data_IF_915344856395
#
_entry.id   IF_915344856395
#
_cell.length_a   1.000
_cell.length_b   1.000
_cell.length_c   1.000
_cell.angle_alpha   90.00
_cell.angle_beta   90.00
_cell.angle_gamma   90.00
#
_symmetry.space_group_name_H-M   'P 1'
#
loop_
_entity.id
_entity.type
_entity.pdbx_description
1 polymer ?
#
# COMPACT_ATOMS: atom_id res chain seq x y z
N UNK A 1 21.87 -9.61 7.20
CA UNK A 1 20.69 -10.31 6.80
C UNK A 1 19.98 -11.11 8.39
N UNK A 2 18.77 -10.75 8.82
CA UNK A 2 17.86 -10.78 10.10
C UNK A 2 17.33 -12.04 9.51
N UNK A 3 17.05 -13.55 10.63
CA UNK A 3 16.35 -14.48 10.98
C UNK A 3 14.74 -14.10 10.51
N UNK A 4 14.51 -12.97 10.99
CA UNK A 4 12.84 -12.78 10.24
C UNK A 4 12.97 -11.36 10.38
N UNK A 5 12.31 -10.37 9.42
CA UNK A 5 12.20 -8.97 8.95
C UNK A 5 10.68 -8.99 9.28
N UNK A 6 10.44 -8.61 10.56
CA UNK A 6 8.60 -8.30 11.24
C UNK A 6 8.46 -7.33 10.00
N UNK A 7 7.35 -7.10 9.17
CA UNK A 7 6.87 -6.08 8.82
C UNK A 7 5.51 -5.51 9.30
N UNK A 8 5.52 -4.18 9.12
CA UNK A 8 5.02 -3.49 10.19
C UNK A 8 4.45 -2.42 10.40
N UNK A 9 3.04 -1.93 10.24
CA UNK A 9 2.24 -0.76 9.32
C UNK A 9 1.97 -0.27 11.15
N UNK A 10 2.05 0.99 11.58
CA UNK A 10 2.01 1.82 11.84
C UNK A 10 1.86 1.33 13.29
N UNK A 11 2.54 0.69 13.52
CA UNK A 11 2.86 0.01 14.91
C UNK A 11 4.34 0.23 15.91
N UNK A 12 4.36 -0.91 16.02
CA UNK A 12 5.84 -0.60 17.20
C UNK A 12 7.19 -0.23 15.84
N UNK A 13 7.93 0.18 16.57
CA UNK A 13 8.11 0.70 18.35
C UNK A 13 7.64 1.93 18.04
N UNK A 14 6.99 2.56 16.90
CA UNK A 14 6.48 4.16 16.88
C UNK A 14 5.43 4.46 17.70
N UNK A 15 4.17 3.48 17.88
CA UNK A 15 3.11 3.24 18.20
C UNK A 15 2.68 2.91 19.47
N UNK A 16 1.99 3.29 20.64
CA UNK A 16 2.00 2.05 21.58
C UNK A 16 0.38 1.91 21.44
N UNK A 17 -0.09 0.37 21.99
CA UNK A 17 -1.06 -0.21 21.70
C UNK A 17 -0.64 -1.96 21.55
N UNK A 18 -1.60 -2.42 21.77
CA UNK A 18 -1.95 -4.08 22.11
C UNK A 18 -1.07 -4.83 20.82
N UNK A 19 -1.13 -4.51 19.51
CA UNK A 19 -0.11 -4.89 18.58
C UNK A 19 1.34 -4.82 18.63
N UNK A 20 1.75 -3.57 19.29
CA UNK A 20 3.05 -2.96 19.28
C UNK A 20 3.00 -4.03 20.40
N UNK A 21 2.81 -3.67 21.85
CA UNK A 21 3.40 -4.81 22.87
C UNK A 21 2.85 -6.27 22.55
N UNK A 22 2.42 -6.52 21.93
CA UNK A 22 2.29 -7.90 21.82
C UNK A 22 3.48 -7.83 20.68
N UNK A 23 3.69 -7.39 19.62
CA UNK A 23 5.45 -7.18 18.65
C UNK A 23 6.74 -7.39 20.00
N UNK A 24 6.92 -6.12 21.04
CA UNK A 24 7.72 -6.36 21.61
C UNK A 24 8.32 -7.55 22.77
N UNK A 25 7.10 -7.99 22.91
CA UNK A 25 6.67 -9.51 23.82
C UNK A 25 7.47 -10.41 23.21
N UNK A 26 7.25 -10.49 21.71
CA UNK A 26 7.73 -11.88 20.63
C UNK A 26 9.43 -11.41 20.48
N UNK A 27 9.78 -10.10 20.37
CA UNK A 27 10.90 -9.98 20.06
C UNK A 27 11.19 -10.87 21.42
N UNK A 28 11.14 -10.13 22.44
CA UNK A 28 11.74 -10.32 23.43
C UNK A 28 11.93 -11.65 24.30
N UNK A 29 10.73 -12.27 23.70
CA UNK A 29 10.78 -14.11 24.29
C UNK A 29 11.50 -14.50 23.17
N UNK A 30 12.24 -13.92 22.17
CA UNK A 30 13.20 -14.93 21.08
C UNK A 30 14.87 -14.22 21.20
N UNK A 31 15.54 -14.29 22.18
CA UNK A 31 16.30 -13.34 22.07
C UNK A 31 17.59 -14.08 21.45
N UNK A 32 17.62 -15.40 20.41
CA UNK A 32 18.13 -15.66 20.43
C UNK A 32 18.16 -15.64 18.31
N UNK A 33 16.61 -15.28 18.50
CA UNK A 33 16.40 -14.58 16.41
C UNK A 33 16.35 -13.41 16.57
N UNK A 34 17.36 -13.38 15.60
CA UNK A 34 17.93 -11.74 14.62
C UNK A 34 16.34 -11.34 14.24
N UNK A 35 15.86 -10.00 14.57
CA UNK A 35 14.93 -9.12 13.77
C UNK A 35 15.38 -8.51 13.35
N UNK A 36 15.17 -7.65 11.95
CA UNK A 36 14.83 -6.67 11.74
C UNK A 36 13.48 -6.32 11.20
N UNK A 37 13.19 -5.18 11.32
CA UNK A 37 11.99 -4.34 11.30
C UNK A 37 11.60 -3.21 10.04
N UNK A 38 10.80 -3.78 9.26
CA UNK A 38 10.24 -3.19 8.38
C UNK A 38 9.40 -2.11 8.41
N UNK A 39 8.85 -0.69 8.84
CA UNK A 39 8.01 -0.32 9.56
C UNK A 39 7.16 0.69 8.09
N UNK A 40 5.83 0.98 8.07
CA UNK A 40 5.25 1.56 7.28
C UNK A 40 4.41 3.01 7.99
N UNK A 41 4.70 4.08 8.01
CA UNK A 41 4.33 4.45 8.16
C UNK A 41 3.61 6.13 7.36
N UNK A 42 3.10 7.06 7.91
CA UNK A 42 2.30 8.15 7.05
C UNK A 42 3.49 8.86 6.39
N UNK A 43 4.21 9.79 7.40
CA UNK A 43 5.15 10.55 6.81
C UNK A 43 6.40 10.79 7.81
N UNK A 44 8.00 11.07 7.32
CA UNK A 44 8.67 11.52 7.81
C UNK A 44 8.74 12.52 9.21
N UNK A 45 7.52 13.28 9.19
CA UNK A 45 7.16 14.03 9.89
C UNK A 45 6.37 13.88 11.45
N UNK A 46 5.39 13.15 10.81
CA UNK A 46 4.35 12.25 11.76
C UNK A 46 5.18 11.24 13.01
N UNK A 47 6.00 10.73 13.08
CA UNK A 47 6.82 9.72 13.53
C UNK A 47 8.08 9.83 13.53
N UNK A 48 8.90 10.30 15.03
CA UNK A 48 10.12 10.44 15.19
C UNK A 48 10.89 10.08 16.20
N UNK A 49 10.39 9.33 17.41
CA UNK A 49 10.33 8.96 18.63
C UNK A 49 10.11 7.64 18.96
N UNK A 50 10.66 6.73 18.89
CA UNK A 50 10.40 4.98 19.63
C UNK A 50 9.88 5.30 20.87
N UNK A 51 8.61 4.76 21.12
CA UNK A 51 8.01 4.62 22.51
C UNK A 51 8.09 3.47 23.23
N UNK A 52 8.90 2.61 22.79
CA UNK A 52 9.53 1.38 22.89
C UNK A 52 11.20 1.66 23.02
N UNK A 53 12.08 0.76 24.19
CA UNK A 53 13.03 0.60 24.14
C UNK A 53 13.55 -1.08 23.09
N UNK A 54 13.78 -0.66 22.36
CA UNK A 54 13.89 -1.68 21.05
C UNK A 54 15.58 -2.68 21.29
N UNK A 55 14.73 -3.68 21.89
CA UNK A 55 15.76 -5.30 22.28
C UNK A 55 16.64 -5.11 21.40
N UNK A 56 17.93 -5.76 21.89
CA UNK A 56 19.45 -5.80 21.05
C UNK A 56 19.47 -6.45 20.04
N UNK A 57 18.50 -7.63 19.56
CA UNK A 57 18.36 -8.74 18.90
C UNK A 57 17.40 -8.34 17.93
N UNK A 58 17.33 -6.82 17.53
CA UNK A 58 16.61 -6.22 16.85
C UNK A 58 17.76 -5.62 15.69
N UNK A 59 18.56 -6.34 14.73
CA UNK A 59 19.66 -6.01 13.81
C UNK A 59 19.94 -4.64 13.10
N UNK A 60 18.48 -3.66 12.46
CA UNK A 60 18.42 -3.10 11.99
C UNK A 60 16.58 -2.27 11.87
N UNK A 61 16.20 -0.94 11.83
CA UNK A 61 15.07 -1.04 11.44
C UNK A 61 14.85 -0.21 10.47
N UNK A 62 13.69 -0.02 9.14
CA UNK A 62 13.70 0.51 8.05
C UNK A 62 12.34 1.13 8.12
N UNK A 63 12.60 2.66 7.38
CA UNK A 63 11.21 3.11 7.40
C UNK A 63 10.61 3.07 6.02
N UNK A 64 9.50 3.06 5.32
CA UNK A 64 8.61 3.30 4.54
C UNK A 64 7.41 4.07 4.85
N UNK A 65 8.25 5.48 4.42
CA UNK A 65 7.21 6.54 4.42
C UNK A 65 6.11 6.53 3.28
N UNK A 66 4.53 6.41 3.39
CA UNK A 66 3.44 6.13 1.86
C UNK A 66 3.16 7.45 1.40
N UNK A 67 3.12 8.59 1.92
CA UNK A 67 2.32 9.79 2.28
C UNK A 67 3.10 11.10 1.66
N UNK A 68 4.77 10.26 1.52
CA UNK A 68 5.65 11.53 1.53
C UNK A 68 6.02 11.19 -0.17
N UNK A 69 4.89 11.64 -0.84
CA UNK A 69 4.42 11.83 -2.39
C UNK A 69 5.53 12.27 -3.60
N UNK A 70 6.91 11.98 -2.88
CA UNK A 70 7.98 12.77 -4.08
C UNK A 70 8.16 11.54 -5.02
N UNK A 71 7.81 11.88 -6.32
CA UNK A 71 7.79 11.08 -7.85
C UNK A 71 8.75 10.66 -7.96
N UNK A 72 9.36 9.43 -7.91
CA UNK A 72 10.59 9.30 -8.40
C UNK A 72 10.79 9.46 -9.66
N UNK A 73 12.12 9.92 -9.68
CA UNK A 73 12.20 10.69 -11.35
C UNK A 73 13.24 9.09 -11.88
N UNK A 74 13.08 8.37 -11.40
CA UNK A 74 13.39 6.71 -12.53
C UNK A 74 12.99 6.81 -13.91
N UNK A 75 13.85 6.53 -14.59
CA UNK A 75 13.37 6.11 -15.99
C UNK A 75 13.07 5.01 -15.68
N UNK A 76 11.76 4.61 -16.50
CA UNK A 76 11.37 3.54 -17.44
C UNK A 76 12.76 2.57 -18.05
N UNK A 77 12.24 0.52 -17.49
CA UNK A 77 13.57 0.09 -18.28
C UNK A 77 13.00 -0.26 -19.72
N UNK A 78 14.17 -1.07 -20.23
CA UNK A 78 13.41 -1.05 -22.09
C UNK A 78 12.94 -1.95 -21.77
N UNK A 79 11.48 -1.78 -22.73
CA UNK A 79 9.94 -2.37 -23.24
C UNK A 79 9.46 -2.20 -24.02
N UNK A 80 7.97 -2.27 -24.06
CA UNK A 80 7.18 -2.38 -25.13
C UNK A 80 5.97 -1.49 -23.97
N UNK A 81 6.10 -0.24 -24.50
CA UNK A 81 5.31 1.14 -23.47
C UNK A 81 3.95 0.77 -23.96
N UNK A 82 3.43 0.31 -25.15
CA UNK A 82 2.35 0.33 -25.74
C UNK A 82 1.72 -0.90 -25.15
N UNK A 83 2.64 -2.13 -24.73
CA UNK A 83 2.23 -3.53 -24.16
C UNK A 83 1.77 -3.04 -22.88
N UNK A 84 2.67 -2.08 -21.77
CA UNK A 84 2.61 -1.71 -20.38
C UNK A 84 1.53 -1.04 -20.35
N UNK A 85 0.72 -0.17 -21.13
CA UNK A 85 -0.03 0.54 -20.69
C UNK A 85 -1.50 0.15 -20.93
N UNK A 86 -1.88 -0.96 -22.23
CA UNK A 86 -2.33 -1.99 -22.59
C UNK A 86 -2.92 -2.68 -21.62
N UNK A 87 -1.88 -3.55 -20.81
CA UNK A 87 -2.05 -4.21 -19.51
C UNK A 87 -2.10 -3.02 -18.20
N UNK A 88 -1.98 -2.10 -18.61
CA UNK A 88 -2.61 -1.32 -17.42
C UNK A 88 -3.74 -1.10 -17.39
N UNK A 89 -4.36 -0.79 -18.43
CA UNK A 89 -6.12 -0.27 -19.25
C UNK A 89 -6.95 -1.96 -18.62
N UNK A 90 -6.55 -2.88 -19.11
CA UNK A 90 -6.80 -4.08 -19.17
C UNK A 90 -6.84 -4.66 -17.65
N UNK A 91 -6.07 -4.45 -16.76
CA UNK A 91 -6.09 -5.19 -15.51
C UNK A 91 -7.25 -3.86 -14.61
N UNK A 92 -7.32 -2.65 -15.02
CA UNK A 92 -8.35 -1.57 -14.14
C UNK A 92 -10.23 -2.32 -14.53
N UNK A 93 -9.67 -2.94 -15.83
CA UNK A 93 -11.25 -3.17 -16.15
C UNK A 93 -11.57 -4.92 -15.61
N UNK A 94 -10.67 -5.16 -15.44
CA UNK A 94 -10.36 -6.99 -14.65
C UNK A 94 -10.35 -7.16 -13.25
N UNK A 95 -10.01 -5.74 -12.49
CA UNK A 95 -10.29 -5.83 -11.22
C UNK A 95 -11.70 -5.43 -10.76
N UNK A 96 -12.41 -4.69 -11.40
CA UNK A 96 -13.86 -4.40 -10.94
C UNK A 96 -14.78 -5.92 -11.33
N UNK A 97 -14.14 -6.76 -12.14
CA UNK A 97 -14.42 -8.20 -11.85
C UNK A 97 -13.86 -9.09 -10.64
N UNK A 98 -12.99 -8.49 -10.17
CA UNK A 98 -12.30 -9.35 -9.29
C UNK A 98 -11.71 -10.56 -9.50
N UNK A 99 -10.92 -9.99 -11.24
CA UNK A 99 -10.01 -11.43 -11.62
C UNK A 99 -9.06 -10.17 -11.60
N UNK A 100 -8.07 -10.72 -10.62
CA UNK A 100 -6.56 -10.75 -10.37
C UNK A 100 -4.86 -11.12 -10.59
N UNK A 101 -5.83 -12.11 -12.17
CA UNK A 101 -4.55 -13.31 -12.68
C UNK A 101 -3.49 -12.42 -13.67
N UNK A 102 -4.09 -11.06 -13.95
CA UNK A 102 -2.99 -10.00 -14.67
C UNK A 102 -1.85 -9.40 -13.40
N UNK A 103 -2.02 -9.37 -12.50
CA UNK A 103 -1.22 -8.83 -10.94
C UNK A 103 0.12 -9.24 -11.57
N UNK A 104 0.46 -10.56 -11.39
CA UNK A 104 1.55 -10.75 -11.76
C UNK A 104 2.70 -9.71 -12.80
N UNK A 105 2.32 -10.01 -13.77
CA UNK A 105 2.33 -9.22 -15.12
C UNK A 105 2.30 -7.43 -15.02
N UNK A 106 1.54 -6.80 -14.24
CA UNK A 106 1.58 -5.52 -14.21
C UNK A 106 2.33 -5.13 -13.02
N UNK A 107 2.73 -5.85 -11.86
CA UNK A 107 4.06 -5.53 -10.99
C UNK A 107 5.09 -5.63 -11.98
N UNK A 108 5.49 -6.43 -12.80
CA UNK A 108 6.63 -6.38 -13.02
C UNK A 108 6.65 -5.21 -14.31
N UNK A 109 5.77 -5.16 -15.06
CA UNK A 109 5.89 -3.94 -15.93
C UNK A 109 5.71 -2.50 -15.98
N UNK A 110 4.93 -2.64 -14.99
CA UNK A 110 4.38 -1.15 -14.32
C UNK A 110 4.65 -0.70 -12.83
N UNK A 111 5.07 -1.88 -11.87
CA UNK A 111 5.16 -1.19 -10.08
C UNK A 111 6.86 -1.29 -10.04
N UNK A 112 7.13 -2.46 -10.32
CA UNK A 112 8.82 -3.18 -9.85
C UNK A 112 9.34 -2.36 -10.35
N UNK A 113 10.60 -1.24 -9.36
CA UNK A 113 11.97 -0.81 -9.94
C UNK A 113 12.54 -1.39 -10.67
N UNK A 114 13.18 -2.29 -10.42
CA UNK A 114 13.76 -3.78 -11.49
C UNK A 114 13.50 -3.65 -13.03
N UNK A 115 12.42 -3.81 -13.07
CA UNK A 115 11.66 -3.98 -14.26
C UNK A 115 10.90 -2.94 -15.08
N UNK A 116 10.17 -2.34 -14.44
CA UNK A 116 9.36 -1.35 -15.16
C UNK A 116 9.65 -0.67 -15.93
N UNK A 117 8.43 -0.67 -17.24
CA UNK A 117 8.64 0.00 -18.21
C UNK A 117 8.51 1.33 -18.52
N UNK A 118 7.26 1.68 -17.00
CA UNK A 118 6.64 2.98 -17.42
C UNK A 118 7.26 3.29 -16.12
N UNK A 119 7.68 4.35 -16.39
CA UNK A 119 8.34 5.37 -14.85
C UNK A 119 6.94 5.30 -14.46
N UNK A 120 7.81 5.77 -12.68
CA UNK A 120 6.37 6.91 -11.85
C UNK A 120 6.19 8.05 -12.64
N UNK A 121 7.11 8.85 -12.80
CA UNK A 121 6.67 10.17 -13.72
C UNK A 121 5.43 10.07 -15.07
N UNK A 122 5.67 8.88 -15.94
CA UNK A 122 4.75 8.82 -17.01
C UNK A 122 3.43 8.01 -16.01
N UNK A 123 3.90 6.98 -15.24
CA UNK A 123 2.19 6.83 -15.01
C UNK A 123 1.32 7.87 -14.04
N UNK A 124 1.85 8.78 -13.72
CA UNK A 124 0.84 9.92 -13.00
C UNK A 124 1.70 11.17 -14.32
N UNK A 125 1.27 11.28 -15.48
CA UNK A 125 1.58 12.41 -16.03
C UNK A 125 1.25 12.27 -17.91
N UNK A 126 1.29 10.86 -18.51
CA UNK A 126 1.59 10.28 -19.43
C UNK A 126 0.07 10.27 -20.39
N UNK A 127 0.00 11.10 -21.19
CA UNK A 127 -1.65 11.31 -22.11
C UNK A 127 -2.16 9.89 -21.89
N UNK A 128 -1.95 9.30 -22.32
CA UNK A 128 -2.47 7.53 -22.36
C UNK A 128 -2.72 6.98 -20.98
N UNK A 129 -2.55 7.31 -19.56
CA UNK A 129 -3.23 7.19 -18.66
C UNK A 129 -3.96 8.14 -18.09
N UNK A 130 -4.02 9.32 -18.83
CA UNK A 130 -4.69 10.36 -18.63
C UNK A 130 -6.00 9.77 -19.26
N UNK A 131 -5.94 9.67 -20.63
CA UNK A 131 -7.05 8.83 -21.38
C UNK A 131 -8.01 7.54 -20.70
N UNK A 132 -6.78 7.04 -20.12
CA UNK A 132 -7.84 5.96 -19.52
C UNK A 132 -8.36 6.38 -18.33
N UNK A 133 -7.72 7.37 -17.05
CA UNK A 133 -8.72 7.81 -16.11
C UNK A 133 -9.73 8.48 -16.46
N UNK A 134 -9.50 9.21 -17.28
CA UNK A 134 -11.33 9.90 -18.28
C UNK A 134 -12.10 8.82 -18.44
N UNK A 135 -11.45 7.96 -19.17
CA UNK A 135 -12.59 6.49 -19.52
C UNK A 135 -13.00 5.75 -18.40
N UNK A 136 -12.63 5.79 -17.55
CA UNK A 136 -12.88 5.15 -16.28
C UNK A 136 -13.67 6.09 -15.44
N UNK A 137 -13.37 7.46 -15.35
CA UNK A 137 -14.82 7.97 -14.73
C UNK A 137 -15.81 8.16 -15.30
N UNK A 138 -16.29 7.72 -16.67
CA UNK A 138 -17.18 8.10 -17.87
C UNK A 138 -17.87 6.87 -17.52
N UNK A 139 -17.17 5.67 -17.32
CA UNK A 139 -17.66 4.66 -17.32
C UNK A 139 -18.48 3.81 -16.32
N UNK A 140 -17.88 4.74 -15.41
CA UNK A 140 -18.92 4.72 -13.14
C UNK A 140 -19.82 5.50 -13.74
N UNK A 141 -20.02 6.11 -14.70
CA UNK A 141 -21.20 7.28 -14.58
C UNK A 141 -21.22 7.96 -13.26
N UNK A 142 -20.45 8.60 -12.48
CA UNK A 142 -20.08 9.11 -11.37
C UNK A 142 -21.15 10.49 -11.10
N UNK A 143 -21.72 11.19 -9.95
CA UNK A 143 -22.33 12.08 -10.07
C UNK A 143 -21.39 13.25 -9.67
N UNK A 144 -20.38 13.07 -9.02
CA UNK A 144 -19.01 13.41 -8.37
C UNK A 144 -18.07 14.18 -9.13
N UNK A 145 -17.73 14.95 -8.99
CA UNK A 145 -16.57 15.53 -9.56
C UNK A 145 -15.81 15.14 -9.85
N UNK A 146 -15.36 14.88 -11.42
CA UNK A 146 -14.00 14.51 -12.07
C UNK A 146 -12.92 14.88 -11.13
N UNK A 147 -12.15 16.40 -10.83
CA UNK A 147 -11.81 16.74 -9.86
C UNK A 147 -11.09 15.51 -8.25
N UNK A 148 -12.54 15.32 -7.75
CA UNK A 148 -11.92 14.39 -6.83
C UNK A 148 -11.90 12.90 -6.88
N UNK A 149 -12.67 12.64 -8.11
CA UNK A 149 -11.99 11.23 -8.80
C UNK A 149 -10.60 10.97 -9.17
N UNK A 150 -10.13 11.95 -9.44
CA UNK A 150 -8.50 12.40 -9.90
C UNK A 150 -7.48 12.13 -8.97
N UNK A 151 -7.72 12.81 -8.25
CA UNK A 151 -7.28 12.89 -6.29
C UNK A 151 -7.56 11.95 -6.10
N UNK A 152 -8.65 11.33 -6.16
CA UNK A 152 -8.86 9.69 -5.42
C UNK A 152 -7.89 8.86 -5.91
N UNK A 153 -7.88 8.63 -7.16
CA UNK A 153 -7.03 7.79 -7.95
C UNK A 153 -5.68 8.20 -7.93
N UNK A 154 -4.93 9.25 -7.77
CA UNK A 154 -4.13 9.63 -7.69
C UNK A 154 -3.63 9.16 -6.01
N UNK A 155 -4.05 9.28 -5.11
CA UNK A 155 -3.34 9.25 -3.90
C UNK A 155 -3.85 7.78 -3.45
N UNK A 156 -4.49 6.73 -4.18
CA UNK A 156 -4.82 5.21 -3.87
C UNK A 156 -3.46 4.64 -4.60
N UNK A 157 -2.68 5.50 -5.69
CA UNK A 157 -1.61 4.59 -6.56
C UNK A 157 -0.10 5.29 -5.64
N UNK A 158 -0.40 6.26 -5.40
CA UNK A 158 1.08 6.94 -4.76
C UNK A 158 1.72 5.87 -3.68
N UNK A 159 0.57 5.63 -2.71
CA UNK A 159 1.67 4.32 -1.74
C UNK A 159 2.12 2.87 -2.39
N UNK A 160 1.20 2.67 -3.57
CA UNK A 160 1.67 1.25 -4.15
C UNK A 160 3.00 1.46 -4.38
N UNK A 161 3.30 2.87 -4.94
CA UNK A 161 4.93 2.45 -5.47
C UNK A 161 5.74 2.82 -4.59
N UNK A 162 5.43 3.54 -3.40
CA UNK A 162 5.92 4.01 -2.34
C UNK A 162 6.59 2.43 -2.10
N UNK A 163 5.65 1.75 -1.80
CA UNK A 163 5.94 0.39 -1.39
C UNK A 163 6.62 -0.39 -2.18
N UNK A 164 6.40 -0.49 -3.42
CA UNK A 164 7.38 -0.90 -4.36
C UNK A 164 8.65 -0.56 -4.44
N UNK A 165 9.05 0.72 -3.91
CA UNK A 165 10.10 1.29 -3.97
C UNK A 165 10.96 1.43 -2.88
N UNK A 166 10.10 0.68 -1.17
CA UNK A 166 10.95 0.61 -0.58
C UNK A 166 12.30 -0.36 -0.23
N UNK A 167 13.10 -0.04 0.32
CA UNK A 167 14.14 -0.97 0.78
C UNK A 167 14.02 -1.70 1.66
N UNK A 168 13.86 -3.08 1.26
CA UNK A 168 13.93 -4.31 1.59
C UNK A 168 14.90 -4.73 2.49
N UNK A 169 14.77 -5.07 3.78
CA UNK A 169 16.36 -5.45 4.60
C UNK A 169 16.21 -7.49 4.10
N UNK A 170 17.07 -7.95 3.74
CA UNK A 170 17.19 -9.19 3.61
C UNK A 170 17.08 -10.23 4.76
N UNK A 171 16.24 -11.20 4.70
CA UNK A 171 15.89 -12.16 5.93
C UNK A 171 15.29 -13.60 5.98
N UNK A 172 15.34 -14.25 6.44
CA UNK A 172 15.13 -15.52 5.57
C UNK A 172 13.66 -15.89 5.64
N UNK A 173 12.73 -15.29 6.47
CA UNK A 173 11.23 -14.98 6.47
C UNK A 173 10.76 -13.45 6.83
N UNK A 174 9.66 -13.17 6.39
CA UNK A 174 9.41 -11.50 6.12
C UNK A 174 7.89 -12.71 6.66
N UNK A 175 7.58 -11.60 8.05
CA UNK A 175 6.36 -12.01 8.93
C UNK A 175 5.43 -10.84 8.97
N UNK A 176 4.18 -10.37 8.46
CA UNK A 176 3.31 -9.52 8.33
C UNK A 176 2.31 -9.66 10.06
N UNK A 177 2.06 -9.08 10.39
CA UNK A 177 0.93 -9.07 11.78
C UNK A 177 -0.47 -8.48 10.81
N UNK A 178 -0.50 -7.81 10.09
CA UNK A 178 -1.70 -7.49 9.08
C UNK A 178 -1.75 -7.57 7.84
N UNK A 179 -3.10 -7.49 7.37
CA UNK A 179 -3.05 -7.57 6.21
C UNK A 179 -3.13 -6.32 5.23
N UNK A 180 -3.51 -5.98 4.47
CA UNK A 180 -3.03 -4.44 4.12
C UNK A 180 -2.14 -3.85 3.33
N UNK A 181 -1.54 -2.54 3.63
CA UNK A 181 -0.24 -2.23 3.41
C UNK A 181 0.84 -3.49 3.90
N UNK A 182 1.17 -3.64 5.02
CA UNK A 182 1.76 -4.91 5.34
C UNK A 182 1.49 -5.96 4.51
N UNK A 183 0.75 -6.38 4.30
CA UNK A 183 0.58 -7.77 3.85
C UNK A 183 0.69 -7.50 2.36
N UNK A 184 0.73 -6.52 1.53
CA UNK A 184 1.26 -5.81 0.03
C UNK A 184 2.70 -6.21 0.41
N UNK A 185 3.36 -4.81 1.26
CA UNK A 185 5.47 -5.11 1.16
C UNK A 185 5.15 -6.14 1.48
N UNK A 186 4.82 -7.51 2.27
CA UNK A 186 5.47 -7.90 3.04
C UNK A 186 5.80 -9.37 1.37
N UNK A 187 4.16 -9.30 0.58
CA UNK A 187 4.28 -9.91 -0.77
C UNK A 187 5.46 -9.14 -1.89
N UNK A 188 5.74 -8.01 -1.78
CA UNK A 188 6.38 -7.38 -2.58
C UNK A 188 8.32 -8.10 -2.09
N UNK A 189 8.58 -8.52 -0.71
CA UNK A 189 9.74 -8.80 -0.02
C UNK A 189 9.50 -10.01 -0.66
N UNK A 190 8.86 -10.99 -0.34
CA UNK A 190 8.61 -12.48 -1.56
C UNK A 190 8.85 -12.17 -2.97
N UNK A 191 8.35 -11.64 -3.50
CA UNK A 191 8.50 -11.58 -4.90
C UNK A 191 9.53 -11.26 -5.51
N UNK A 192 10.70 -10.12 -4.45
CA UNK A 192 11.67 -9.21 -5.05
C UNK A 192 13.00 -10.56 -4.30
N UNK A 193 12.83 -11.12 -3.26
CA UNK A 193 13.97 -11.69 -2.91
C UNK A 193 13.82 -13.59 -2.98
N UNK A 194 12.33 -13.66 -3.11
CA UNK A 194 12.15 -15.32 -2.70
C UNK A 194 12.20 -15.65 -1.62
N UNK A 195 12.04 -15.16 -0.29
CA UNK A 195 12.05 -15.46 0.74
C UNK A 195 10.43 -16.05 1.58
N UNK A 196 10.11 -16.73 2.10
CA UNK A 196 8.59 -17.28 2.57
C UNK A 196 7.92 -15.96 2.84
N UNK A 197 6.59 -15.72 3.19
CA UNK A 197 5.57 -14.61 3.87
C UNK A 197 5.37 -15.63 5.09
N UNK A 198 4.89 -14.78 6.36
CA UNK A 198 4.40 -15.16 7.38
C UNK A 198 3.26 -14.29 7.38
N UNK A 199 1.73 -14.77 7.51
CA UNK A 199 0.47 -13.71 7.80
C UNK A 199 -0.05 -14.24 9.10
N UNK A 200 0.28 -13.30 9.73
CA UNK A 200 -0.54 -13.60 11.45
C UNK A 200 -1.79 -12.59 11.47
N UNK A 201 -2.86 -12.68 11.29
CA UNK A 201 -4.09 -11.69 11.53
C UNK A 201 -5.04 -12.15 12.79
N UNK A 202 -4.73 -10.36 13.22
CA UNK A 202 -6.11 -10.85 14.03
C UNK A 202 -7.10 -10.71 14.25
N UNK A 203 -8.06 -11.06 12.94
CA UNK A 203 -9.10 -11.00 12.31
C UNK A 203 -10.06 -9.85 12.83
N UNK A 204 -9.64 -8.80 12.97
CA UNK A 204 -10.63 -7.58 13.05
C UNK A 204 -9.82 -6.21 12.00
N UNK A 205 -8.72 -6.52 11.53
CA UNK A 205 -7.95 -5.45 10.59
C UNK A 205 -8.81 -4.62 9.18
N UNK A 206 -9.36 -5.70 8.41
CA UNK A 206 -10.24 -5.47 7.59
C UNK A 206 -11.55 -4.96 7.92
N UNK A 207 -12.30 -4.84 9.32
CA UNK A 207 -12.97 -4.53 9.53
C UNK A 207 -12.70 -3.01 9.83
N UNK A 208 -11.77 -2.48 11.20
CA UNK A 208 -10.94 -2.00 11.21
C UNK A 208 -10.68 -0.98 10.21
N UNK A 209 -10.23 -1.06 9.34
CA UNK A 209 -10.15 -0.51 7.80
C UNK A 209 -11.36 0.53 7.32
N UNK A 210 -12.46 -0.78 7.25
CA UNK A 210 -13.50 -0.42 6.72
C UNK A 210 -14.36 1.12 7.54
N UNK A 211 -14.22 0.65 8.70
CA UNK A 211 -14.80 2.19 9.68
C UNK A 211 -13.71 2.90 9.47
N UNK A 212 -12.49 3.36 9.66
CA UNK A 212 -11.76 3.75 9.10
C UNK A 212 -12.52 4.73 7.59
N UNK A 213 -12.04 3.82 6.89
CA UNK A 213 -12.72 4.77 5.70
C UNK A 213 -13.85 5.58 5.54
N UNK A 214 -14.76 4.49 6.44
CA UNK A 214 -15.97 5.26 6.71
C UNK A 214 -16.11 6.27 7.47
N UNK A 215 -14.94 6.66 8.31
CA UNK A 215 -14.77 7.83 9.00
C UNK A 215 -14.19 8.95 8.56
N UNK A 216 -13.22 8.46 7.33
CA UNK A 216 -12.27 9.65 6.77
C UNK A 216 -13.09 10.41 5.93
N UNK A 217 -12.89 11.63 7.22
CA UNK A 217 -13.49 12.62 6.41
C UNK A 217 -12.47 13.62 5.39
N UNK A 218 -11.21 12.72 4.94
CA UNK A 218 -10.35 13.40 3.85
C UNK A 218 -11.06 12.86 2.48
N UNK A 219 -11.51 11.96 2.84
CA UNK A 219 -12.31 11.19 1.21
C UNK A 219 -13.79 12.41 0.80
N UNK A 220 -13.87 12.71 -0.10
CA UNK A 220 -14.67 13.36 -0.46
C UNK A 220 -15.90 12.54 -0.38
N UNK A 221 -17.32 13.62 0.43
CA UNK A 221 -18.26 12.69 0.51
C UNK A 221 -19.22 14.05 0.09
N UNK A 222 -20.31 13.75 -0.62
CA UNK A 222 -21.39 14.97 -0.91
C UNK A 222 -22.12 14.96 0.05
N UNK A 223 -22.00 15.98 0.83
CA UNK A 223 -23.69 16.58 1.74
C UNK A 223 -24.92 16.14 0.80
N UNK A 224 -25.67 15.09 1.32
CA UNK A 224 -27.04 14.79 0.92
C UNK A 224 -28.00 15.72 2.04
N UNK A 225 -28.83 17.17 1.51
CA UNK A 225 -29.09 17.62 2.34
C UNK A 225 -30.60 17.18 2.35
N UNK A 226 -30.56 15.97 2.82
CA UNK A 226 -31.99 15.34 3.46
C UNK A 226 -32.31 14.81 4.76
N UNK A 227 -33.48 15.03 5.37
CA UNK A 227 -33.12 14.34 6.72
C UNK A 227 -33.21 12.52 6.83
N UNK A 228 -32.77 12.09 5.87
CA UNK A 228 -32.51 10.52 5.83
C UNK A 228 -31.11 10.00 6.07
N UNK A 229 -30.96 9.96 7.13
CA UNK A 229 -29.42 9.36 7.38
C UNK A 229 -29.56 7.97 6.15
N UNK A 230 -29.17 7.71 5.50
CA UNK A 230 -29.01 6.13 4.39
C UNK A 230 -27.20 6.05 4.77
N UNK A 231 -27.20 4.55 5.65
CA UNK A 231 -26.18 4.01 5.67
C UNK A 231 -24.98 3.50 4.33
N UNK A 232 -25.66 4.25 3.02
CA UNK A 232 -24.90 4.53 1.90
C UNK A 232 -22.88 4.60 2.09
N UNK A 233 -22.43 4.25 2.14
CA UNK A 233 -20.58 4.86 1.63
C UNK A 233 -20.53 5.05 0.24
N UNK A 234 -20.10 6.44 0.55
CA UNK A 234 -19.67 7.31 -0.66
C UNK A 234 -19.00 6.50 -1.79
N UNK A 235 -19.65 6.59 -3.35
CA UNK A 235 -18.62 6.24 -4.24
C UNK A 235 -17.13 5.82 -4.05
N UNK A 236 -16.63 7.00 -3.53
CA UNK A 236 -15.08 7.25 -3.44
C UNK A 236 -15.00 6.31 -2.36
N UNK A 237 -15.41 6.25 -1.18
CA UNK A 237 -15.33 5.21 -0.16
C UNK A 237 -15.18 4.32 -0.07
N UNK A 238 -16.51 3.42 -1.21
CA UNK A 238 -16.26 2.15 -2.12
C UNK A 238 -15.04 1.71 -2.77
N UNK A 239 -14.45 2.66 -3.46
CA UNK A 239 -13.29 2.44 -4.34
C UNK A 239 -12.44 2.32 -3.58
N UNK A 240 -11.88 3.39 -2.30
CA UNK A 240 -10.98 2.59 -1.40
C UNK A 240 -11.35 1.37 -0.67
N UNK A 241 -12.24 1.22 -0.29
CA UNK A 241 -12.81 -0.04 0.27
C UNK A 241 -12.71 -1.35 -0.98
N UNK A 242 -12.67 -1.32 -1.76
CA UNK A 242 -12.54 -2.40 -2.85
C UNK A 242 -10.64 -2.53 -2.98
N UNK A 243 -9.81 -1.58 -3.32
CA UNK A 243 -8.73 -1.44 -3.41
C UNK A 243 -7.86 -2.20 -1.92
N UNK A 244 -8.39 -1.50 -0.79
CA UNK A 244 -7.61 -1.96 -0.36
C UNK A 244 -8.16 -2.91 1.12
#
# INVERSE_FOLDING_TARGET
MSDVCLVLEGTYPYVTGGVSSWVHNLIGALPRVRFSLLTILPSRETYRDYKYEVPENVVSVSDCYIHDYAISESRGRRGSKKQAFELLARFYRDIQRRDYSLLPELFRLVVDPATRVISPRELFYHKKVWEMVVSMYDEMELEESFIDYFWTWRYSHLPLLRLADARIPRASVYHTISTGYAGLLASIAHVKTGAPVLLTEHGIYSNERRIEIEQARWIFERKVDTAVITNTVSPFKQMWITLF
#
